data_IF_964861997633
#
_entry.id   IF_964861997633
#
_cell.length_a   1.000
_cell.length_b   1.000
_cell.length_c   1.000
_cell.angle_alpha   90.00
_cell.angle_beta   90.00
_cell.angle_gamma   90.00
#
_symmetry.space_group_name_H-M   'P 1'
#
loop_
_entity.id
_entity.type
_entity.pdbx_description
1 polymer ?
#
# COMPACT_ATOMS: atom_id res chain seq x y z
N UNK A 1 -25.10 2.98 2.17
CA UNK A 1 -24.18 3.41 3.31
C UNK A 1 -22.74 3.17 2.59
N UNK A 2 -22.50 2.03 2.73
CA UNK A 2 -20.92 1.61 2.49
C UNK A 2 -21.10 1.88 1.08
N UNK A 3 -22.00 1.36 0.09
CA UNK A 3 -21.55 1.80 -1.50
C UNK A 3 -21.55 3.26 -2.03
N UNK A 4 -21.96 3.71 -1.00
CA UNK A 4 -22.24 5.37 -0.98
C UNK A 4 -20.92 6.16 -0.86
N UNK A 5 -20.16 5.71 0.22
CA UNK A 5 -19.38 6.49 0.89
C UNK A 5 -17.99 5.91 0.23
N UNK A 6 -18.03 4.36 -0.39
CA UNK A 6 -17.07 3.79 -1.11
C UNK A 6 -17.03 4.71 -2.70
N UNK A 7 -17.75 5.10 -3.13
CA UNK A 7 -18.45 5.83 -4.35
C UNK A 7 -17.78 6.94 -3.98
N UNK A 8 -17.92 7.77 -3.35
CA UNK A 8 -17.60 9.20 -2.97
C UNK A 8 -15.62 8.61 -2.75
N UNK A 9 -15.69 8.01 -2.12
CA UNK A 9 -14.37 7.85 -1.70
C UNK A 9 -13.36 7.81 -3.14
N UNK A 10 -13.86 6.51 -3.58
CA UNK A 10 -13.22 6.09 -5.14
C UNK A 10 -12.85 7.90 -6.06
N UNK A 11 -13.94 8.57 -6.25
CA UNK A 11 -14.45 9.41 -6.89
C UNK A 11 -13.58 10.43 -6.26
N UNK A 12 -13.28 11.17 -5.22
CA UNK A 12 -12.45 11.83 -4.71
C UNK A 12 -11.01 11.26 -4.73
N UNK A 13 -10.37 10.09 -5.09
CA UNK A 13 -9.02 9.49 -4.86
C UNK A 13 -8.76 9.64 -6.34
N UNK A 14 -9.42 9.55 -7.33
CA UNK A 14 -9.41 9.41 -9.27
C UNK A 14 -9.58 10.93 -9.71
N UNK A 15 -10.38 11.69 -9.07
CA UNK A 15 -10.15 13.32 -9.73
C UNK A 15 -9.04 13.88 -8.90
N UNK A 16 -8.41 13.75 -7.23
CA UNK A 16 -7.32 14.00 -6.94
C UNK A 16 -5.94 13.44 -7.58
N UNK A 17 -6.27 12.17 -8.21
CA UNK A 17 -5.08 12.16 -9.12
C UNK A 17 -5.22 12.74 -10.38
N UNK A 18 -6.20 12.87 -11.21
CA UNK A 18 -6.26 13.61 -12.42
C UNK A 18 -5.66 15.21 -12.18
N UNK A 19 -6.00 15.83 -10.94
CA UNK A 19 -5.52 17.18 -10.62
C UNK A 19 -4.35 17.22 -10.31
N UNK A 20 -3.65 16.13 -9.50
CA UNK A 20 -1.89 15.84 -9.13
C UNK A 20 -0.96 15.90 -10.69
N UNK A 21 -1.67 14.81 -11.57
CA UNK A 21 -0.92 14.50 -12.46
C UNK A 21 -1.04 15.75 -13.79
N UNK A 22 -2.56 16.26 -13.90
CA UNK A 22 -2.13 17.54 -14.61
C UNK A 22 -1.15 19.38 -14.13
N UNK A 23 -1.41 19.33 -12.95
CA UNK A 23 -0.56 19.96 -11.97
C UNK A 23 1.31 19.86 -12.05
N UNK A 24 1.53 18.52 -12.07
CA UNK A 24 2.96 18.42 -12.90
C UNK A 24 3.26 17.87 -13.75
N UNK A 25 2.43 18.04 -15.01
CA UNK A 25 2.93 17.68 -16.62
C UNK A 25 3.65 18.96 -16.87
N UNK A 26 3.78 20.06 -16.71
CA UNK A 26 5.02 20.89 -16.96
C UNK A 26 5.90 20.91 -16.33
N UNK A 27 6.38 20.79 -14.96
CA UNK A 27 7.43 20.08 -14.24
C UNK A 27 8.55 19.01 -15.67
N UNK A 28 7.22 18.14 -15.23
CA UNK A 28 7.88 16.52 -16.23
C UNK A 28 8.13 17.01 -17.42
N UNK A 29 7.86 17.84 -18.56
CA UNK A 29 7.78 18.72 -19.96
C UNK A 29 9.00 19.16 -19.68
N UNK A 30 9.76 20.13 -18.61
CA UNK A 30 10.45 21.24 -18.88
C UNK A 30 12.04 20.04 -18.42
N UNK A 31 11.74 19.04 -17.27
CA UNK A 31 12.71 18.06 -16.89
C UNK A 31 13.70 16.99 -18.15
N UNK A 32 12.72 16.94 -18.72
CA UNK A 32 12.45 16.64 -20.55
C UNK A 32 13.34 17.47 -21.83
N UNK A 33 13.17 18.71 -21.58
CA UNK A 33 13.57 20.03 -22.53
C UNK A 33 14.78 19.38 -23.22
N UNK A 34 15.67 19.33 -21.98
CA UNK A 34 17.38 18.98 -22.56
C UNK A 34 17.19 17.51 -23.13
N UNK A 35 16.43 16.58 -23.80
CA UNK A 35 16.73 15.58 -24.16
C UNK A 35 16.39 15.76 -25.85
N UNK A 36 17.80 15.08 -26.17
CA UNK A 36 17.88 15.58 -28.02
C UNK A 36 17.44 14.67 -28.67
N UNK A 37 16.69 13.78 -28.14
CA UNK A 37 15.53 12.87 -28.83
C UNK A 37 14.22 12.88 -28.50
N UNK A 38 13.52 14.53 -28.23
CA UNK A 38 12.30 14.29 -27.83
C UNK A 38 12.63 15.67 -28.75
N UNK A 39 11.71 14.79 -30.04
CA UNK A 39 11.58 16.11 -31.05
C UNK A 39 10.06 16.31 -31.16
N UNK A 40 9.49 15.96 -30.16
CA UNK A 40 7.81 15.93 -30.53
C UNK A 40 7.66 17.73 -30.40
N UNK A 41 6.52 17.98 -31.30
CA UNK A 41 6.11 19.29 -30.92
C UNK A 41 4.78 19.56 -30.79
N UNK A 42 3.71 19.39 -29.48
CA UNK A 42 2.43 19.52 -29.10
C UNK A 42 1.91 18.08 -28.43
N UNK A 43 1.18 17.71 -29.15
CA UNK A 43 0.11 16.81 -27.75
C UNK A 43 0.34 15.58 -26.92
N UNK A 44 1.24 15.31 -28.01
CA UNK A 44 2.37 13.76 -27.93
C UNK A 44 3.42 13.69 -26.75
N UNK A 45 3.77 15.11 -26.39
CA UNK A 45 4.98 15.33 -25.28
C UNK A 45 3.81 15.24 -24.42
N UNK A 46 2.74 15.67 -24.03
CA UNK A 46 1.87 16.12 -22.95
C UNK A 46 1.36 14.55 -22.62
N UNK A 47 1.29 13.43 -23.45
CA UNK A 47 0.74 12.51 -23.20
C UNK A 47 2.20 11.82 -22.69
N UNK A 48 3.59 12.16 -22.76
CA UNK A 48 4.56 11.21 -22.83
C UNK A 48 4.66 11.77 -20.87
N UNK A 49 4.47 12.46 -20.74
CA UNK A 49 4.48 13.15 -19.46
C UNK A 49 3.64 13.10 -18.55
N UNK A 50 2.37 12.46 -19.07
CA UNK A 50 1.12 12.17 -17.96
C UNK A 50 0.97 11.24 -18.46
N UNK A 51 1.40 9.97 -18.92
CA UNK A 51 0.99 8.78 -19.43
C UNK A 51 1.54 8.04 -17.63
N UNK A 52 3.37 8.07 -17.75
CA UNK A 52 3.68 7.29 -16.73
C UNK A 52 3.22 7.98 -15.48
N UNK A 53 2.80 9.19 -15.06
CA UNK A 53 2.49 9.72 -13.84
C UNK A 53 1.38 8.83 -13.83
N UNK A 54 0.18 8.86 -14.44
CA UNK A 54 -1.04 8.50 -14.53
C UNK A 54 -1.02 6.85 -13.92
N UNK A 55 -0.36 6.39 -14.48
CA UNK A 55 0.07 4.94 -13.88
C UNK A 55 0.26 4.79 -12.39
N UNK A 56 1.69 5.45 -12.55
CA UNK A 56 1.98 5.20 -11.12
C UNK A 56 0.94 5.65 -9.82
N UNK A 57 0.57 7.10 -10.27
CA UNK A 57 -0.33 7.49 -9.04
C UNK A 57 -2.10 6.90 -9.16
N UNK A 58 -2.23 6.24 -10.26
CA UNK A 58 -3.31 5.01 -10.08
C UNK A 58 -3.10 3.92 -9.13
N UNK A 59 -1.57 3.20 -9.21
CA UNK A 59 -1.53 2.49 -8.59
C UNK A 59 -1.70 2.69 -6.72
N UNK A 60 -1.04 3.73 -6.49
CA UNK A 60 -1.01 4.59 -5.11
C UNK A 60 -2.89 4.67 -5.10
N UNK A 61 -3.68 5.13 -6.05
CA UNK A 61 -4.73 5.46 -5.39
C UNK A 61 -6.07 4.01 -4.80
N UNK A 62 -5.62 3.25 -5.95
CA UNK A 62 -5.70 1.43 -5.87
C UNK A 62 -5.67 1.08 -4.42
N UNK A 63 -4.32 1.25 -3.91
CA UNK A 63 -3.83 0.65 -2.65
C UNK A 63 -4.55 2.03 -1.72
N UNK A 64 -4.80 2.72 -1.85
CA UNK A 64 -5.58 3.58 -0.75
C UNK A 64 -7.37 2.91 -0.88
N UNK A 65 -7.62 2.78 -2.03
CA UNK A 65 -9.12 1.65 -1.78
C UNK A 65 -9.06 0.66 -1.11
N UNK A 66 -7.85 -0.25 -1.40
CA UNK A 66 -7.83 -1.25 -0.80
C UNK A 66 -8.01 -1.16 0.82
N UNK A 67 -7.05 -0.53 0.96
CA UNK A 67 -7.18 0.34 2.49
C UNK A 67 -8.26 0.56 2.88
N UNK A 68 -9.07 1.39 2.63
CA UNK A 68 -10.04 1.69 2.88
C UNK A 68 -11.21 0.94 2.96
N UNK A 69 -11.33 -0.16 1.97
CA UNK A 69 -12.27 -0.99 2.30
C UNK A 69 -12.17 -2.38 3.27
N UNK A 70 -10.67 -2.58 3.26
CA UNK A 70 -10.07 -3.40 4.87
C UNK A 70 -10.74 -3.07 5.91
N UNK A 71 -10.29 -1.70 6.04
CA UNK A 71 -10.68 -0.67 7.62
C UNK A 71 -12.29 -0.92 7.22
N UNK A 72 -12.69 -0.46 6.48
CA UNK A 72 -14.46 -1.06 6.40
C UNK A 72 -14.79 -2.86 7.28
N UNK A 73 -14.10 -3.76 6.06
CA UNK A 73 -14.59 -5.02 6.54
C UNK A 73 -14.07 -5.65 7.94
N UNK A 74 -12.71 -5.20 7.84
CA UNK A 74 -11.87 -5.59 9.39
C UNK A 74 -11.87 -4.77 10.33
N UNK A 75 -12.67 -3.88 10.10
CA UNK A 75 -12.56 -2.75 11.63
C UNK A 75 -10.99 -2.06 11.58
N UNK A 76 -11.42 -1.07 12.55
CA UNK A 76 -10.32 -0.08 13.01
C UNK A 76 -8.99 -0.04 13.65
N UNK A 77 -9.27 -1.31 14.22
CA UNK A 77 -8.72 -1.63 15.06
C UNK A 77 -7.64 -3.17 14.42
N UNK A 78 -8.07 -3.32 13.79
CA UNK A 78 -7.84 -4.61 12.96
C UNK A 78 -6.46 -4.38 11.20
N UNK A 79 -7.04 -2.83 10.89
CA UNK A 79 -6.15 -2.45 10.05
C UNK A 79 -4.90 -1.47 10.14
N UNK A 80 -3.60 -1.73 11.11
CA UNK A 80 -3.39 -0.77 12.08
C UNK A 80 -2.53 0.11 10.73
N UNK A 81 -1.93 1.56 10.72
CA UNK A 81 -1.12 2.48 10.09
C UNK A 81 0.14 1.99 10.67
N UNK A 82 -0.14 1.91 11.99
CA UNK A 82 1.77 1.16 12.60
C UNK A 82 1.62 -0.17 13.35
N UNK A 83 2.93 -0.78 13.25
CA UNK A 83 3.11 -2.08 14.10
C UNK A 83 4.65 -1.52 14.34
N UNK A 84 4.70 -1.43 15.72
CA UNK A 84 6.00 -0.96 16.52
C UNK A 84 6.43 -2.45 17.28
N UNK A 85 7.69 -2.65 16.97
CA UNK A 85 8.78 -3.74 17.62
C UNK A 85 9.39 -3.08 18.44
N UNK A 86 8.91 -3.49 20.00
CA UNK A 86 10.18 -3.09 20.90
C UNK A 86 10.62 -4.00 21.54
N UNK A 87 11.55 -4.62 22.11
CA UNK A 87 12.08 -5.28 22.61
C UNK A 87 12.99 -5.34 24.08
N UNK A 88 13.01 -6.35 25.35
CA UNK A 88 13.86 -6.35 26.21
C UNK A 88 14.07 -7.83 26.39
N UNK A 89 15.15 -8.29 26.17
CA UNK A 89 15.90 -9.16 26.36
C UNK A 89 15.55 -9.94 25.19
N UNK A 90 14.39 -11.34 25.67
CA UNK A 90 13.99 -12.01 24.90
C UNK A 90 12.78 -11.84 24.77
N UNK A 91 11.95 -10.82 25.17
CA UNK A 91 10.92 -10.46 25.15
C UNK A 91 10.58 -9.40 23.98
N UNK A 92 10.00 -9.76 22.86
CA UNK A 92 8.95 -8.49 21.66
C UNK A 92 7.93 -8.19 21.75
N UNK A 93 7.72 -7.01 22.24
CA UNK A 93 6.45 -6.16 22.10
C UNK A 93 5.98 -5.93 21.10
N UNK A 94 4.61 -6.23 20.69
CA UNK A 94 4.02 -5.70 19.01
C UNK A 94 3.27 -4.66 19.56
N UNK A 95 3.51 -3.36 19.42
CA UNK A 95 2.16 -2.47 19.81
C UNK A 95 1.55 -2.25 17.90
N UNK A 96 0.40 -2.23 17.95
CA UNK A 96 -0.42 -2.23 17.02
C UNK A 96 -1.27 -0.51 17.21
N UNK A 97 -1.43 0.47 16.01
CA UNK A 97 -1.84 1.95 16.29
C UNK A 97 -2.23 2.06 14.97
N UNK A 98 -3.56 2.70 15.19
CA UNK A 98 -4.64 2.94 14.10
C UNK A 98 -5.07 4.54 14.43
N UNK A 99 -4.98 4.61 13.92
CA UNK A 99 -5.41 6.38 13.64
C UNK A 99 -6.86 6.76 12.25
N UNK A 100 -7.21 7.89 12.47
CA UNK A 100 -8.20 7.86 11.35
C UNK A 100 -7.93 8.48 10.21
N UNK A 101 -8.24 7.85 8.94
CA UNK A 101 -8.12 7.85 7.49
C UNK A 101 -7.59 8.92 7.15
N UNK A 102 -8.65 9.73 7.81
CA UNK A 102 -8.39 11.55 7.24
C UNK A 102 -7.10 11.95 7.53
N UNK A 103 -6.06 11.38 8.66
CA UNK A 103 -5.01 11.34 9.11
C UNK A 103 -3.83 11.09 8.40
N UNK A 104 -4.19 10.08 7.47
CA UNK A 104 -3.42 8.85 6.57
C UNK A 104 -3.78 7.88 6.09
N UNK A 105 -3.04 6.96 5.46
CA UNK A 105 -3.33 5.61 4.50
C UNK A 105 -2.02 4.82 4.79
N UNK A 106 -0.99 5.65 5.20
CA UNK A 106 0.33 4.77 5.03
C UNK A 106 0.30 3.79 6.22
N UNK A 107 0.79 2.60 5.63
CA UNK A 107 0.97 1.30 6.87
C UNK A 107 2.72 1.42 6.79
N UNK A 108 3.00 0.97 7.82
CA UNK A 108 4.78 0.58 7.98
C UNK A 108 4.59 -0.13 9.02
N UNK A 109 5.90 -0.99 9.32
CA UNK A 109 6.70 -1.70 10.99
C UNK A 109 7.62 -0.76 10.86
N UNK A 110 8.07 -0.57 11.92
CA UNK A 110 8.93 0.15 12.80
C UNK A 110 9.17 -0.78 14.06
N UNK A 111 10.92 0.08 14.60
CA UNK A 111 11.38 -0.64 15.80
C UNK A 111 11.77 0.79 16.58
N UNK A 112 11.58 0.90 17.51
CA UNK A 112 11.19 1.31 18.68
C UNK A 112 10.77 1.55 20.16
N UNK A 113 11.41 2.14 21.25
CA UNK A 113 10.83 2.09 22.24
C UNK A 113 9.69 3.10 21.90
N UNK A 114 9.78 4.20 21.60
CA UNK A 114 8.69 5.56 22.11
C UNK A 114 8.37 5.85 21.12
N UNK A 115 6.49 5.76 20.51
CA UNK A 115 5.50 5.21 19.75
C UNK A 115 5.81 6.85 19.19
N UNK A 116 6.03 8.42 20.14
CA UNK A 116 6.16 9.47 19.02
C UNK A 116 7.02 9.65 18.01
N UNK A 117 8.49 9.07 18.49
CA UNK A 117 9.34 8.93 17.41
C UNK A 117 8.83 7.96 16.13
N UNK A 118 7.83 7.62 15.87
CA UNK A 118 7.42 6.91 14.96
C UNK A 118 6.43 7.74 14.22
N UNK A 119 6.04 8.67 14.70
CA UNK A 119 4.91 9.45 13.89
C UNK A 119 5.38 11.15 13.51
N UNK A 120 4.77 11.10 12.38
CA UNK A 120 5.12 12.66 11.59
C UNK A 120 4.68 13.31 12.96
N UNK A 121 5.42 14.96 12.66
CA UNK A 121 5.47 16.18 13.62
C UNK A 121 3.75 16.03 13.52
N UNK A 122 3.09 16.00 12.23
CA UNK A 122 1.76 16.43 12.59
C UNK A 122 0.81 15.20 13.08
N UNK A 123 1.03 13.98 12.92
CA UNK A 123 0.33 13.02 13.84
C UNK A 123 1.09 13.07 15.22
N UNK A 124 2.17 13.52 15.67
CA UNK A 124 2.55 13.45 17.31
C UNK A 124 1.32 14.68 17.66
N UNK A 125 1.51 15.79 17.26
CA UNK A 125 0.31 16.88 17.52
C UNK A 125 -0.96 16.07 17.96
N UNK A 126 -1.67 15.20 16.78
CA UNK A 126 -2.81 14.93 17.15
C UNK A 126 -2.71 13.84 18.05
N UNK A 127 -1.90 13.05 18.10
CA UNK A 127 -2.27 12.34 19.39
C UNK A 127 -1.98 12.59 20.85
N UNK A 128 -0.86 13.62 20.98
CA UNK A 128 -1.50 14.98 22.41
C UNK A 128 -2.69 15.33 22.43
N UNK A 129 -3.18 16.07 21.50
CA UNK A 129 -4.60 16.92 21.20
C UNK A 129 -5.70 15.64 21.53
N UNK A 130 -5.64 14.59 20.78
CA UNK A 130 -6.84 13.37 20.88
C UNK A 130 -6.00 12.36 20.75
N UNK A 131 -5.68 11.35 22.34
CA UNK A 131 -5.79 10.08 22.33
C UNK A 131 -6.64 9.18 21.97
N UNK A 132 -7.98 9.63 22.21
CA UNK A 132 -8.86 8.59 22.16
C UNK A 132 -9.30 8.27 20.46
N UNK A 133 -8.92 9.48 19.60
CA UNK A 133 -9.22 9.30 18.26
C UNK A 133 -8.14 7.83 17.76
N UNK A 134 -7.34 7.49 18.33
CA UNK A 134 -6.57 6.39 18.20
C UNK A 134 -6.44 5.33 19.14
N UNK A 135 -6.40 3.85 17.96
CA UNK A 135 -6.67 2.55 18.75
C UNK A 135 -4.89 2.21 18.89
N UNK A 136 -4.92 2.04 20.31
CA UNK A 136 -3.07 1.52 20.54
C UNK A 136 -3.32 0.04 21.05
N UNK A 137 -2.66 -0.58 20.88
CA UNK A 137 -2.65 -2.35 21.66
C UNK A 137 -1.61 -2.65 21.24
N UNK A 138 -0.69 -3.60 22.71
CA UNK A 138 0.53 -4.13 22.86
C UNK A 138 0.12 -5.47 23.27
N UNK A 139 1.43 -6.00 22.46
CA UNK A 139 1.08 -7.58 22.72
C UNK A 139 2.24 -7.91 22.47
N UNK A 140 2.94 -8.83 24.05
CA UNK A 140 4.12 -9.05 24.26
C UNK A 140 4.32 -10.79 24.02
N UNK A 141 5.63 -10.89 23.01
CA UNK A 141 5.82 -12.62 22.99
C UNK A 141 7.07 -12.96 24.05
N UNK A 142 7.01 -14.40 23.80
CA UNK A 142 8.50 -14.54 24.60
C UNK A 142 8.75 -16.02 24.14
N UNK A 143 10.74 -16.15 24.06
CA UNK A 143 10.80 -17.47 23.09
C UNK A 143 11.02 -16.96 22.14
N UNK A 144 11.14 -15.91 21.51
CA UNK A 144 11.69 -15.07 19.91
C UNK A 144 12.73 -14.72 19.70
N UNK A 145 13.55 -15.46 18.54
CA UNK A 145 14.69 -14.76 18.29
C UNK A 145 14.59 -13.51 17.86
N UNK A 146 15.06 -12.69 19.04
CA UNK A 146 14.60 -10.91 18.76
C UNK A 146 15.67 -10.31 18.12
N UNK A 147 17.37 -11.02 18.18
CA UNK A 147 18.44 -10.64 16.72
C UNK A 147 18.24 -11.40 16.07
N UNK A 148 17.23 -12.26 15.56
CA UNK A 148 17.07 -12.68 14.16
C UNK A 148 16.06 -11.51 13.71
N UNK A 149 14.88 -11.31 14.34
CA UNK A 149 14.11 -10.38 13.86
C UNK A 149 14.43 -9.13 13.50
N UNK A 150 14.87 -8.51 14.33
CA UNK A 150 16.24 -7.57 13.88
C UNK A 150 17.17 -7.44 12.53
N UNK A 151 17.78 -8.61 12.66
CA UNK A 151 18.52 -8.87 11.05
C UNK A 151 17.51 -8.83 9.94
N UNK A 152 16.24 -9.57 10.07
CA UNK A 152 15.65 -9.69 9.11
C UNK A 152 14.93 -7.83 9.30
N UNK A 153 14.67 -7.78 9.90
CA UNK A 153 13.93 -6.35 9.75
C UNK A 153 15.34 -4.88 9.04
N UNK A 154 16.54 -4.75 9.50
CA UNK A 154 17.84 -4.38 8.94
C UNK A 154 17.98 -4.69 7.24
N UNK A 155 17.58 -6.07 6.98
CA UNK A 155 17.45 -6.32 5.73
C UNK A 155 16.93 -5.60 4.67
N UNK A 156 16.09 -4.50 5.02
CA UNK A 156 15.26 -3.36 4.13
C UNK A 156 15.91 -2.23 4.23
N UNK A 157 17.56 -2.19 4.63
CA UNK A 157 17.59 -0.83 4.50
C UNK A 157 19.38 -1.76 3.86
N UNK A 158 19.92 -0.63 2.91
CA UNK A 158 21.35 -0.71 2.47
C UNK A 158 22.26 -0.95 3.99
N UNK A 159 23.29 -1.05 3.28
CA UNK A 159 24.45 -1.22 4.66
C UNK A 159 24.69 -0.20 5.41
N UNK A 160 24.95 1.19 4.80
CA UNK A 160 25.19 2.74 5.53
C UNK A 160 24.39 2.25 6.26
N UNK A 161 23.25 2.36 6.17
CA UNK A 161 22.23 2.95 7.44
C UNK A 161 22.11 1.34 7.88
N UNK A 162 22.34 0.37 8.24
CA UNK A 162 22.15 -1.10 9.21
C UNK A 162 22.49 -0.44 10.37
N UNK A 163 23.57 0.31 10.99
CA UNK A 163 23.58 0.33 12.04
C UNK A 163 22.78 1.06 13.05
N UNK A 164 22.11 1.57 12.78
CA UNK A 164 20.46 2.30 13.85
C UNK A 164 19.03 1.66 13.15
N UNK A 165 18.93 1.02 14.15
CA UNK A 165 17.24 0.30 14.09
C UNK A 165 16.05 1.55 14.57
N UNK A 166 16.94 1.96 15.08
CA UNK A 166 15.74 3.53 15.24
C UNK A 166 15.53 4.73 14.91
N UNK A 167 14.02 4.84 14.17
CA UNK A 167 13.70 5.94 13.67
C UNK A 167 13.63 5.21 12.18
N UNK A 168 13.87 4.26 12.04
CA UNK A 168 13.63 3.45 10.51
C UNK A 168 11.82 2.41 10.80
N UNK A 169 11.66 2.68 9.54
CA UNK A 169 10.26 2.30 9.15
C UNK A 169 10.57 1.53 7.68
N UNK A 170 9.99 0.11 7.97
CA UNK A 170 9.55 -0.83 6.48
C UNK A 170 8.43 0.14 6.03
N UNK A 171 7.40 0.57 4.90
CA UNK A 171 6.50 0.59 4.59
C UNK A 171 5.85 -0.57 3.84
N UNK A 172 4.31 -0.71 3.85
CA UNK A 172 3.82 -2.06 2.75
C UNK A 172 2.80 -1.56 2.55
N UNK A 173 2.39 -1.78 1.67
CA UNK A 173 0.88 -1.72 0.67
C UNK A 173 -0.34 -1.91 1.42
N UNK A 174 -0.47 -2.89 2.03
CA UNK A 174 -1.78 -3.33 2.84
C UNK A 174 -1.58 -4.36 3.92
N UNK A 175 -1.69 -4.04 4.93
CA UNK A 175 -1.99 -4.88 6.16
C UNK A 175 -3.18 -5.05 6.85
N UNK A 176 -3.71 -6.27 6.98
CA UNK A 176 -5.10 -5.91 7.80
C UNK A 176 -4.62 -7.67 8.88
N UNK A 177 -5.48 -7.83 9.87
CA UNK A 177 -5.87 -8.75 10.64
C UNK A 177 -7.13 -9.44 10.85
N UNK A 178 -7.21 -11.03 10.28
CA UNK A 178 -8.12 -11.48 10.02
C UNK A 178 -9.33 -11.66 11.29
N UNK A 179 -10.56 -12.30 11.02
CA UNK A 179 -11.30 -12.49 12.20
C UNK A 179 -10.16 -13.07 13.31
N UNK A 180 -9.28 -14.44 12.84
CA UNK A 180 -8.90 -15.47 13.92
C UNK A 180 -7.79 -15.03 14.34
N UNK A 181 -7.32 -13.83 14.30
CA UNK A 181 -6.17 -13.39 14.55
C UNK A 181 -4.98 -13.36 13.54
N UNK A 182 -5.01 -13.73 12.06
CA UNK A 182 -4.17 -14.13 11.26
C UNK A 182 -3.99 -12.62 10.39
N UNK A 183 -2.45 -12.35 10.22
CA UNK A 183 -2.20 -11.48 9.65
C UNK A 183 -1.62 -11.51 7.59
N UNK A 184 -2.43 -10.69 7.40
CA UNK A 184 -2.37 -10.66 6.19
C UNK A 184 -1.83 -9.48 5.18
N UNK A 185 -0.35 -9.52 4.79
CA UNK A 185 0.59 -8.55 3.97
C UNK A 185 0.49 -8.51 2.91
N UNK A 186 0.40 -7.27 1.83
CA UNK A 186 0.46 -7.18 0.31
C UNK A 186 1.57 -5.81 0.18
N UNK A 187 1.92 -6.91 -0.97
CA UNK A 187 2.65 -5.88 -1.71
C UNK A 187 1.88 -5.92 -2.92
N UNK A 188 1.25 -4.19 -3.31
CA UNK A 188 0.12 -4.29 -4.33
C UNK A 188 1.12 -3.56 -5.87
N UNK A 189 0.55 -4.13 -6.85
CA UNK A 189 0.31 -3.74 -8.26
C UNK A 189 -0.71 -3.53 -8.94
N UNK A 190 -0.93 -2.18 -9.65
CA UNK A 190 -2.09 -2.36 -10.29
C UNK A 190 -2.32 -3.36 -11.43
N UNK A 191 -0.96 -4.16 -12.05
CA UNK A 191 -1.19 -4.90 -12.83
C UNK A 191 -0.09 -5.00 -14.20
N UNK A 192 -0.12 -5.47 -15.15
CA UNK A 192 0.60 -5.15 -16.34
C UNK A 192 1.33 -6.34 -15.96
N UNK A 193 2.35 -6.40 -17.15
CA UNK A 193 3.59 -7.33 -17.56
C UNK A 193 4.29 -7.55 -16.93
N UNK A 194 4.67 -6.36 -15.51
CA UNK A 194 5.12 -6.85 -14.06
C UNK A 194 6.70 -7.30 -14.64
N UNK A 195 7.43 -7.76 -15.67
CA UNK A 195 8.56 -7.65 -16.12
C UNK A 195 9.49 -6.50 -16.19
N UNK A 196 9.58 -6.09 -14.78
CA UNK A 196 10.75 -5.34 -14.22
C UNK A 196 11.94 -5.53 -13.54
N UNK A 197 13.21 -4.56 -13.74
CA UNK A 197 14.23 -4.62 -12.63
C UNK A 197 14.18 -5.41 -11.31
N UNK A 198 12.76 -4.70 -10.69
CA UNK A 198 12.38 -4.82 -9.37
C UNK A 198 11.83 -6.02 -9.46
N UNK A 199 11.46 -6.84 -9.71
CA UNK A 199 10.65 -8.14 -9.65
C UNK A 199 11.18 -9.24 -8.27
N UNK A 200 12.74 -8.84 -8.48
CA UNK A 200 13.23 -9.18 -6.83
C UNK A 200 13.46 -8.84 -5.82
N UNK A 201 13.23 -7.54 -6.23
CA UNK A 201 13.41 -6.65 -4.82
C UNK A 201 12.07 -6.89 -3.74
N UNK A 202 10.85 -6.72 -4.89
CA UNK A 202 9.19 -6.87 -4.65
C UNK A 202 9.68 -8.20 -4.02
N UNK A 203 10.03 -9.48 -4.66
CA UNK A 203 9.65 -10.94 -4.33
C UNK A 203 10.56 -10.62 -2.62
N UNK A 204 11.69 -10.57 -3.04
CA UNK A 204 12.31 -10.46 -1.41
C UNK A 204 11.56 -9.43 -0.06
N UNK A 205 10.75 -8.76 -0.92
CA UNK A 205 9.77 -7.79 0.21
C UNK A 205 8.68 -8.64 0.76
N UNK A 206 8.03 -9.06 -0.10
CA UNK A 206 6.83 -10.60 0.13
C UNK A 206 7.38 -11.22 1.71
N UNK A 207 8.59 -12.12 0.75
CA UNK A 207 9.20 -13.05 1.90
C UNK A 207 9.75 -12.38 3.13
N UNK A 208 10.68 -11.40 3.30
CA UNK A 208 10.73 -10.72 4.28
C UNK A 208 9.60 -9.74 5.30
N UNK A 209 9.09 -9.68 4.84
CA UNK A 209 7.39 -9.23 5.33
C UNK A 209 6.62 -10.80 6.29
N UNK A 210 6.59 -11.92 5.47
CA UNK A 210 6.52 -12.80 5.89
C UNK A 210 7.28 -13.25 6.90
N UNK A 211 8.62 -13.21 7.07
CA UNK A 211 9.84 -13.83 7.80
C UNK A 211 9.43 -12.96 9.32
N UNK A 212 9.29 -11.48 8.72
CA UNK A 212 9.23 -10.13 10.13
C UNK A 212 8.22 -10.57 10.79
N UNK A 213 7.18 -11.47 10.20
CA UNK A 213 5.59 -11.82 11.38
C UNK A 213 5.72 -13.15 11.48
N UNK A 214 6.42 -14.19 11.76
CA UNK A 214 6.73 -15.64 11.78
C UNK A 214 6.23 -16.07 12.86
N UNK A 215 6.26 -14.90 14.01
CA UNK A 215 6.07 -15.51 15.37
C UNK A 215 4.57 -15.82 15.51
N UNK A 216 3.69 -14.94 14.38
CA UNK A 216 2.06 -14.89 14.13
C UNK A 216 2.14 -16.69 13.74
N UNK A 217 0.78 -17.26 14.09
CA UNK A 217 0.72 -18.54 13.64
C UNK A 217 -0.18 -18.82 12.70
N UNK A 218 -0.63 -17.41 11.93
CA UNK A 218 -0.90 -17.22 10.74
C UNK A 218 -0.69 -16.01 9.97
N UNK A 219 0.58 -16.06 9.02
CA UNK A 219 1.04 -14.85 8.54
C UNK A 219 0.82 -15.29 7.34
N UNK A 220 0.28 -14.81 6.11
CA UNK A 220 -0.11 -14.27 4.28
C UNK A 220 0.49 -12.98 4.32
N UNK A 221 2.00 -13.56 3.65
CA UNK A 221 2.44 -12.17 3.04
C UNK A 221 1.96 -12.91 1.28
N UNK A 222 1.43 -11.68 0.58
CA UNK A 222 1.36 -11.86 -0.70
C UNK A 222 2.03 -10.81 -1.63
N UNK A 223 2.46 -11.04 -2.56
CA UNK A 223 2.32 -9.93 -3.69
C UNK A 223 1.14 -10.47 -4.72
N UNK A 224 0.06 -8.94 -4.60
CA UNK A 224 -1.05 -8.34 -5.13
C UNK A 224 -1.14 -7.87 -6.41
N UNK A 225 -2.10 -8.09 -7.34
CA UNK A 225 -2.59 -7.33 -8.58
C UNK A 225 -3.84 -7.06 -8.26
N UNK A 226 -4.01 -5.68 -8.77
CA UNK A 226 -5.26 -5.06 -8.78
C UNK A 226 -6.52 -6.10 -9.51
N UNK A 227 -5.84 -6.18 -11.09
CA UNK A 227 -6.20 -6.65 -12.02
C UNK A 227 -5.36 -7.76 -12.49
N UNK A 228 -5.88 -8.81 -13.43
CA UNK A 228 -4.95 -9.40 -14.03
C UNK A 228 -4.63 -9.04 -15.72
N UNK A 229 -3.19 -8.79 -16.15
CA UNK A 229 -2.75 -8.54 -17.34
C UNK A 229 -3.36 -8.98 -18.82
N UNK A 230 -4.23 -10.66 -18.75
CA UNK A 230 -4.55 -11.20 -19.07
C UNK A 230 -6.15 -11.44 -19.20
N UNK A 231 -6.82 -10.82 -18.74
CA UNK A 231 -8.14 -10.81 -18.08
C UNK A 231 -8.58 -11.82 -16.88
N UNK A 232 -9.48 -11.58 -16.08
CA UNK A 232 -10.05 -12.47 -14.86
C UNK A 232 -10.10 -13.65 -15.64
N UNK A 233 -9.54 -15.12 -14.61
CA UNK A 233 -9.97 -16.24 -15.25
C UNK A 233 -8.42 -16.60 -16.38
N UNK A 234 -7.79 -15.69 -16.87
CA UNK A 234 -6.74 -16.43 -17.14
C UNK A 234 -5.37 -16.96 -16.95
N UNK A 235 -4.56 -17.46 -17.15
CA UNK A 235 -2.99 -17.60 -16.39
C UNK A 235 -2.03 -16.09 -16.48
N UNK A 236 -1.77 -15.04 -15.30
CA UNK A 236 -1.04 -14.15 -15.82
C UNK A 236 0.29 -13.87 -16.48
N UNK A 237 0.25 -12.74 -16.84
CA UNK A 237 2.11 -12.93 -17.58
C UNK A 237 2.94 -12.00 -17.00
N UNK A 238 3.63 -12.40 -16.57
CA UNK A 238 4.99 -11.68 -16.04
C UNK A 238 5.94 -12.56 -15.24
N UNK A 239 7.42 -12.30 -14.85
CA UNK A 239 8.51 -13.11 -14.67
C UNK A 239 8.13 -13.04 -12.79
N UNK A 240 7.55 -12.02 -12.43
CA UNK A 240 7.68 -11.76 -10.76
C UNK A 240 6.29 -13.04 -10.60
N UNK A 241 5.67 -13.92 -11.51
CA UNK A 241 5.11 -14.87 -11.05
C UNK A 241 5.74 -16.12 -11.28
N UNK A 242 6.81 -16.00 -11.83
CA UNK A 242 7.42 -17.53 -11.84
C UNK A 242 8.48 -17.51 -10.60
N UNK A 243 8.49 -16.65 -9.82
CA UNK A 243 9.57 -16.59 -9.07
C UNK A 243 9.03 -16.32 -7.93
N UNK A 244 7.75 -16.54 -7.30
CA UNK A 244 7.05 -16.36 -6.39
C UNK A 244 6.21 -18.01 -6.09
N UNK A 245 6.47 -18.41 -4.94
CA UNK A 245 5.27 -19.76 -4.63
C UNK A 245 3.69 -18.95 -4.73
N UNK A 246 2.60 -19.96 -5.17
CA UNK A 246 1.26 -19.82 -5.67
C UNK A 246 0.59 -19.31 -3.83
N UNK A 247 0.98 -19.97 -2.76
CA UNK A 247 0.47 -18.92 -1.83
C UNK A 247 1.13 -17.13 -1.05
N UNK A 248 1.96 -17.08 -2.05
CA UNK A 248 2.59 -15.90 -2.19
C UNK A 248 2.38 -14.95 -3.00
N UNK A 249 1.02 -15.06 -4.07
CA UNK A 249 0.39 -14.69 -4.91
C UNK A 249 -0.91 -14.01 -4.77
N UNK A 250 -1.92 -13.40 -5.19
CA UNK A 250 -3.15 -13.39 -5.05
C UNK A 250 -3.28 -12.05 -6.41
N UNK A 251 -4.41 -12.44 -7.46
CA UNK A 251 -4.12 -11.66 -9.11
C UNK A 251 -5.76 -11.40 -8.82
N UNK A 252 -5.91 -10.16 -9.39
CA UNK A 252 -7.12 -9.79 -9.98
C UNK A 252 -8.15 -9.57 -8.89
N UNK A 253 -9.29 -10.30 -9.47
CA UNK A 253 -10.82 -10.38 -8.86
C UNK A 253 -10.54 -11.53 -6.71
N UNK A 254 -9.37 -12.15 -7.03
CA UNK A 254 -9.48 -12.70 -6.06
C UNK A 254 -8.36 -12.19 -4.97
N UNK A 255 -7.56 -11.09 -5.20
CA UNK A 255 -7.41 -10.17 -3.91
C UNK A 255 -8.27 -9.00 -3.69
N UNK A 256 -9.51 -9.06 -4.49
CA UNK A 256 -10.55 -8.15 -4.13
C UNK A 256 -11.13 -8.80 -3.31
N UNK A 257 -11.40 -9.97 -3.45
CA UNK A 257 -12.57 -10.91 -2.77
C UNK A 257 -11.85 -10.97 -1.06
N UNK A 258 -10.38 -11.36 -1.59
CA UNK A 258 -10.16 -11.24 0.50
C UNK A 258 -9.75 -9.88 1.30
N UNK A 259 -10.24 -8.83 0.70
CA UNK A 259 -10.76 -7.69 1.20
C UNK A 259 -11.81 -7.24 1.36
N UNK A 260 -12.91 -7.47 0.07
CA UNK A 260 -14.65 -7.12 0.20
C UNK A 260 -15.23 -7.70 1.22
N UNK A 261 -16.26 -6.54 1.57
CA UNK A 261 -17.39 -6.83 2.32
C UNK A 261 -18.10 -8.12 1.95
N UNK A 262 -18.93 -9.07 2.56
CA UNK A 262 -18.85 -10.34 2.39
C UNK A 262 -20.60 -9.71 1.64
N UNK A 263 -21.24 -8.75 1.82
CA UNK A 263 -22.14 -8.52 0.98
C UNK A 263 -22.10 -7.68 0.03
N UNK A 264 -20.50 -7.11 -0.31
CA UNK A 264 -20.26 -6.64 -1.46
C UNK A 264 -19.37 -7.62 -2.59
N UNK A 265 -19.82 -8.49 -3.81
CA UNK A 265 -19.62 -8.89 -4.76
C UNK A 265 -18.34 -7.91 -5.57
N UNK A 266 -17.39 -9.04 -6.42
CA UNK A 266 -16.34 -8.12 -6.87
C UNK A 266 -16.99 -7.13 -8.21
N UNK A 267 -17.78 -8.45 -9.27
CA UNK A 267 -18.82 -7.48 -10.11
C UNK A 267 -19.33 -6.23 -9.65
N UNK A 268 -19.86 -6.00 -8.27
CA UNK A 268 -20.47 -4.89 -8.17
C UNK A 268 -19.51 -3.93 -7.55
N UNK A 269 -18.40 -3.91 -6.79
CA UNK A 269 -17.23 -3.38 -6.79
C UNK A 269 -17.17 -2.68 -8.05
N UNK A 270 -16.64 -3.46 -9.26
CA UNK A 270 -16.11 -3.13 -10.79
C UNK A 270 -17.16 -1.96 -11.17
N UNK A 271 -18.68 -2.32 -10.77
CA UNK A 271 -19.67 -1.36 -11.25
C UNK A 271 -19.70 -0.02 -10.72
N UNK A 272 -19.43 0.22 -9.42
CA UNK A 272 -19.26 1.22 -8.54
C UNK A 272 -17.93 2.11 -8.95
N UNK A 273 -16.78 1.54 -8.84
CA UNK A 273 -15.47 1.61 -9.70
C UNK A 273 -15.47 2.48 -10.93
N UNK A 274 -15.95 1.91 -11.68
CA UNK A 274 -16.35 2.29 -13.60
C UNK A 274 -17.93 3.48 -13.57
N UNK A 275 -18.72 3.81 -11.91
CA UNK A 275 -19.35 4.72 -12.19
C UNK A 275 -18.94 5.95 -11.83
N UNK A 276 -17.76 5.62 -10.85
CA UNK A 276 -17.20 6.70 -9.96
C UNK A 276 -15.99 7.20 -10.58
N UNK A 277 -15.62 6.31 -11.58
CA UNK A 277 -14.33 6.92 -12.85
C UNK A 277 -14.92 7.88 -13.53
N UNK A 278 -16.22 7.80 -14.36
CA UNK A 278 -16.97 8.49 -14.73
C UNK A 278 -17.29 9.82 -13.87
N UNK A 279 -17.69 9.64 -12.66
CA UNK A 279 -18.16 10.89 -12.08
C UNK A 279 -16.96 11.61 -11.69
N UNK A 280 -15.83 11.50 -11.50
CA UNK A 280 -14.92 11.74 -11.12
C UNK A 280 -14.06 12.53 -12.61
N UNK A 281 -14.89 12.95 -13.71
CA UNK A 281 -14.25 13.33 -15.05
C UNK A 281 -12.90 13.10 -14.90
N UNK A 282 -12.10 12.19 -14.43
CA UNK A 282 -10.63 12.11 -14.97
C UNK A 282 -10.20 12.87 -16.32
N UNK A 283 -10.70 12.36 -17.30
CA UNK A 283 -10.39 12.87 -18.71
C UNK A 283 -10.62 14.46 -19.08
N UNK A 284 -11.51 14.95 -18.73
CA UNK A 284 -11.84 16.47 -18.73
C UNK A 284 -10.72 17.14 -17.71
N UNK A 285 -10.04 17.11 -16.41
CA UNK A 285 -9.47 17.18 -15.73
C UNK A 285 -8.12 17.25 -16.32
N UNK A 286 -7.72 16.09 -16.68
CA UNK A 286 -6.25 16.38 -17.56
C UNK A 286 -5.92 17.07 -18.81
N UNK A 287 -7.31 17.00 -19.73
CA UNK A 287 -7.42 17.63 -20.67
C UNK A 287 -7.30 19.48 -20.62
N UNK A 288 -8.22 19.99 -19.45
CA UNK A 288 -8.46 21.25 -18.94
C UNK A 288 -7.53 21.73 -17.98
N UNK A 289 -6.75 21.16 -17.67
CA UNK A 289 -5.62 21.08 -16.03
C UNK A 289 -6.98 21.67 -15.17
N UNK A 290 -8.02 21.93 -14.99
CA UNK A 290 -8.74 22.25 -13.96
C UNK A 290 -9.71 21.11 -13.87
#
# INVERSE_FOLDING_TARGET
MFEDDLKVFIENQLSNMARNVSKNSDKNIEKRGNNPFVLFEGVEEKYMAVGRSLDSQLGTRLQKIAFYIARYRFGFEKVPNVIMFSDNEDKLTMTLVSYPIEWGMTQKVCWGNDLMTTMSKTLQKKYENSTDDFFVSETSFTGINVDEMKRIFLSAFEEANRNEIEGKSIPYDLLFIDTNGGFHVYEIKAGGNLDTKNKIGNGNEVLRLEQLFSFISNCNSKFATCYNNRGEGNAPEGSIFSILDDQHKVIGKEFWEEILPEDLTYERFIQLYATSFRDARVREIIATGQ
#
